data_IF_789025563914
#
_entry.id   IF_789025563914
#
_cell.length_a   1.000
_cell.length_b   1.000
_cell.length_c   1.000
_cell.angle_alpha   90.00
_cell.angle_beta   90.00
_cell.angle_gamma   90.00
#
_symmetry.space_group_name_H-M   'P 1'
#
loop_
_entity.id
_entity.type
_entity.pdbx_description
1 polymer ?
#
# COMPACT_ATOMS: atom_id res chain seq x y z
N UNK A 1 0.86 -4.82 -10.76
CA UNK A 1 0.85 -3.91 -9.63
C UNK A 1 1.08 -4.79 -8.50
N UNK A 2 0.96 -4.07 -7.46
CA UNK A 2 1.19 -5.04 -5.93
C UNK A 2 0.28 -3.71 -5.15
N UNK A 3 -0.79 -4.21 -4.55
CA UNK A 3 -1.41 -3.68 -3.60
C UNK A 3 -1.33 -4.48 -2.46
N UNK A 4 -0.54 -3.21 -1.05
CA UNK A 4 -0.28 -3.99 0.03
C UNK A 4 -1.29 -2.76 1.02
N UNK A 5 -1.85 -3.87 2.24
CA UNK A 5 -2.37 -3.43 3.27
C UNK A 5 -1.97 -3.72 4.37
N UNK A 6 -1.48 -2.64 4.95
CA UNK A 6 -1.02 -2.84 6.48
C UNK A 6 -2.12 -2.55 7.69
N UNK A 7 -2.30 -4.19 8.17
CA UNK A 7 -3.49 -4.07 9.44
C UNK A 7 -2.59 -4.17 10.46
N UNK A 8 -2.60 -2.80 11.40
CA UNK A 8 -1.77 -3.07 13.00
C UNK A 8 -3.08 -3.93 13.75
N UNK A 9 -2.51 -4.03 15.10
CA UNK A 9 -3.11 -4.84 15.76
C UNK A 9 -4.46 -4.83 16.15
N UNK A 10 -5.43 -6.15 15.63
CA UNK A 10 -7.14 -6.22 15.70
C UNK A 10 -7.70 -4.92 14.76
N UNK A 11 -7.14 -4.54 13.76
CA UNK A 11 -8.39 -4.38 12.39
C UNK A 11 -8.06 -5.01 11.52
N UNK A 12 -9.13 -5.56 10.81
CA UNK A 12 -9.48 -6.30 9.82
C UNK A 12 -9.28 -5.86 8.67
N UNK A 13 -9.02 -6.60 7.58
CA UNK A 13 -9.09 -6.25 6.37
C UNK A 13 -10.72 -5.49 6.03
N UNK A 14 -10.87 -4.30 5.43
CA UNK A 14 -12.85 -3.96 4.94
C UNK A 14 -13.27 -5.51 4.14
N UNK A 15 -14.22 -5.69 4.17
CA UNK A 15 -15.15 -6.83 3.41
C UNK A 15 -14.91 -6.62 2.11
N UNK A 16 -15.15 -5.45 1.78
CA UNK A 16 -15.57 -5.43 0.18
C UNK A 16 -13.78 -4.62 -0.50
N UNK A 17 -13.00 -4.94 0.23
CA UNK A 17 -11.44 -4.31 -0.29
C UNK A 17 -11.42 -5.70 -1.26
N UNK A 18 -11.21 -6.87 -0.85
CA UNK A 18 -10.95 -7.81 -1.72
C UNK A 18 -11.97 -8.48 -2.75
N UNK A 19 -13.26 -7.74 -2.89
CA UNK A 19 -14.30 -8.21 -4.09
C UNK A 19 -13.88 -6.55 -5.10
N UNK A 20 -13.35 -5.80 -4.31
CA UNK A 20 -13.23 -4.51 -5.50
C UNK A 20 -12.19 -4.46 -5.91
N UNK A 21 -10.91 -5.44 -5.68
CA UNK A 21 -9.36 -5.91 -6.31
C UNK A 21 -10.31 -7.21 -7.07
N UNK A 22 -10.82 -8.19 -7.10
CA UNK A 22 -11.12 -8.89 -7.77
C UNK A 22 -11.79 -8.24 -8.88
N UNK A 23 -12.82 -7.23 -9.10
CA UNK A 23 -13.42 -6.68 -10.10
C UNK A 23 -12.11 -5.52 -10.89
N UNK A 24 -11.61 -5.57 -9.78
CA UNK A 24 -10.12 -4.63 -11.05
C UNK A 24 -9.49 -5.51 -11.92
N UNK A 25 -8.71 -6.62 -11.58
CA UNK A 25 -8.37 -7.90 -12.21
C UNK A 25 -9.07 -8.07 -12.79
N UNK A 26 -10.21 -8.25 -12.96
CA UNK A 26 -10.87 -8.70 -14.13
C UNK A 26 -11.18 -7.80 -15.61
N UNK A 27 -11.47 -6.57 -14.79
CA UNK A 27 -11.60 -5.94 -15.36
C UNK A 27 -10.53 -5.16 -16.53
N UNK A 28 -9.22 -5.59 -15.96
CA UNK A 28 -7.85 -5.11 -16.54
C UNK A 28 -7.10 -6.28 -16.58
N UNK A 29 -7.10 -6.88 -17.95
CA UNK A 29 -6.90 -8.19 -17.61
C UNK A 29 -4.93 -8.31 -18.34
N UNK A 30 -4.98 -7.10 -18.58
CA UNK A 30 -3.43 -6.67 -19.50
C UNK A 30 -2.79 -6.63 -17.96
N UNK A 31 -3.09 -5.93 -16.72
CA UNK A 31 -2.46 -5.95 -15.72
C UNK A 31 -2.58 -6.67 -14.32
N UNK A 32 -1.52 -7.51 -14.50
CA UNK A 32 -1.10 -8.30 -13.12
C UNK A 32 -1.62 -7.63 -11.99
N UNK A 33 -2.99 -7.75 -11.17
CA UNK A 33 -2.70 -7.51 -10.07
C UNK A 33 -2.65 -8.77 -8.39
N UNK A 34 -1.31 -8.13 -7.67
CA UNK A 34 -1.20 -8.74 -6.52
C UNK A 34 -1.61 -8.23 -4.89
N UNK A 35 -2.66 -8.79 -4.71
CA UNK A 35 -3.06 -8.24 -3.15
C UNK A 35 -2.58 -8.91 -2.04
N UNK A 36 -1.87 -7.92 -1.50
CA UNK A 36 -1.21 -8.37 -0.04
C UNK A 36 -1.68 -7.93 1.08
N UNK A 37 -2.19 -8.50 2.03
CA UNK A 37 -2.17 -8.03 3.67
C UNK A 37 -1.21 -8.63 4.36
N UNK A 38 -0.89 -8.14 5.40
CA UNK A 38 0.29 -7.99 6.18
C UNK A 38 -0.09 -7.39 8.02
N UNK A 39 -0.30 -7.56 8.96
CA UNK A 39 0.35 -7.52 9.75
C UNK A 39 1.44 -6.10 10.26
N UNK A 40 1.18 -5.10 10.64
CA UNK A 40 2.13 -4.12 10.73
C UNK A 40 2.19 -2.71 11.14
N UNK A 41 3.06 -1.82 11.74
CA UNK A 41 2.53 -0.50 11.62
C UNK A 41 3.36 0.44 10.04
N UNK A 42 2.11 0.92 9.75
CA UNK A 42 2.69 1.83 8.40
C UNK A 42 3.48 2.66 8.90
N UNK A 43 4.32 3.18 8.00
CA UNK A 43 5.63 4.07 7.72
C UNK A 43 6.90 4.04 7.34
N UNK A 44 7.90 4.88 7.61
CA UNK A 44 9.23 5.18 5.97
C UNK A 44 9.91 3.45 6.46
N UNK A 45 9.67 3.19 7.55
CA UNK A 45 10.41 1.98 7.68
C UNK A 45 9.62 0.37 6.64
N UNK A 46 8.66 0.71 7.05
CA UNK A 46 8.49 -0.36 5.99
C UNK A 46 8.13 0.01 4.65
N UNK A 47 8.05 1.09 4.30
CA UNK A 47 8.57 1.77 2.80
C UNK A 47 9.77 1.10 2.26
N UNK A 48 10.82 1.45 2.61
CA UNK A 48 12.30 0.85 2.90
C UNK A 48 12.33 -0.21 2.79
N UNK A 49 11.59 -1.68 3.53
CA UNK A 49 12.20 -3.01 3.15
C UNK A 49 11.31 -3.12 2.07
N UNK A 50 10.06 -2.75 1.94
CA UNK A 50 8.97 -3.37 0.92
C UNK A 50 10.04 -3.17 -0.85
N UNK A 51 10.32 -1.70 -0.64
CA UNK A 51 11.41 -0.95 -1.62
C UNK A 51 12.70 -2.46 -1.83
N UNK A 52 13.06 -2.34 -0.67
CA UNK A 52 14.67 -3.38 -0.88
C UNK A 52 13.93 -4.76 -1.06
N UNK A 53 12.77 -5.58 -0.49
CA UNK A 53 12.53 -6.65 -0.78
C UNK A 53 12.06 -6.89 -2.51
N UNK A 54 11.12 -6.25 -3.05
CA UNK A 54 10.67 -6.44 -4.25
C UNK A 54 11.44 -5.76 -5.63
N UNK A 55 12.44 -5.05 -5.01
CA UNK A 55 13.42 -3.81 -5.86
C UNK A 55 12.57 -3.12 -6.51
N UNK A 56 11.73 -2.69 -6.15
CA UNK A 56 10.92 -1.76 -6.63
C UNK A 56 11.76 0.19 -5.90
N UNK A 57 12.05 0.91 -6.82
CA UNK A 57 12.17 2.27 -6.15
C UNK A 57 10.93 3.05 -5.59
N UNK A 58 10.80 3.63 -4.18
CA UNK A 58 10.12 4.40 -3.97
C UNK A 58 9.38 4.72 -4.29
N UNK A 59 9.94 5.83 -5.47
CA UNK A 59 9.37 7.11 -6.31
C UNK A 59 8.54 6.47 -6.86
N UNK A 60 7.84 5.10 -6.93
CA UNK A 60 7.21 3.91 -8.36
C UNK A 60 6.55 3.44 -7.04
N UNK A 61 6.08 3.81 -6.21
CA UNK A 61 5.24 3.32 -5.07
C UNK A 61 4.47 4.68 -4.57
N UNK A 62 2.73 4.53 -4.53
CA UNK A 62 1.98 4.94 -4.36
C UNK A 62 1.38 4.53 -3.12
N UNK A 63 1.28 5.43 -1.80
CA UNK A 63 0.60 5.81 -0.70
C UNK A 63 -1.30 6.26 -0.55
N UNK A 64 -2.18 5.60 -0.31
CA UNK A 64 -3.27 6.37 0.03
C UNK A 64 -2.92 7.71 0.90
N UNK A 65 -3.95 8.84 0.96
CA UNK A 65 -3.43 9.86 1.55
C UNK A 65 -3.64 9.55 2.97
N UNK A 66 -2.72 9.41 3.96
CA UNK A 66 -2.50 9.53 5.38
C UNK A 66 -3.61 10.35 5.86
N UNK A 67 -4.52 9.89 6.96
CA UNK A 67 -5.76 10.87 8.04
C UNK A 67 -4.86 11.36 8.95
N UNK A 68 -5.71 12.07 9.44
CA UNK A 68 -5.62 13.56 10.09
C UNK A 68 -4.65 13.40 11.50
N UNK A 69 -4.07 12.08 11.87
CA UNK A 69 -3.00 11.63 12.82
C UNK A 69 -1.67 10.81 12.38
N UNK A 70 -1.69 11.00 10.94
CA UNK A 70 -0.63 10.62 11.06
C UNK A 70 0.85 11.29 11.11
N UNK A 71 1.79 10.39 11.87
CA UNK A 71 2.76 11.19 12.69
C UNK A 71 3.83 11.44 12.01
N UNK A 72 4.20 11.09 10.49
CA UNK A 72 5.32 11.41 9.47
C UNK A 72 4.90 12.46 8.28
N UNK A 73 5.68 13.45 8.00
CA UNK A 73 5.67 14.44 7.42
C UNK A 73 6.12 13.30 5.80
N UNK A 74 5.28 13.64 4.65
CA UNK A 74 5.36 13.04 3.59
C UNK A 74 6.89 13.15 3.17
N UNK A 75 7.81 14.08 3.43
CA UNK A 75 9.24 14.31 2.74
C UNK A 75 9.82 13.19 3.62
N UNK A 76 9.54 12.25 4.94
CA UNK A 76 10.36 11.52 5.42
C UNK A 76 10.18 10.00 5.08
N UNK A 77 9.07 10.15 3.73
CA UNK A 77 8.74 8.80 3.42
C UNK A 77 9.49 8.32 2.10
N UNK A 78 10.53 9.12 2.07
CA UNK A 78 11.51 8.49 1.01
C UNK A 78 11.16 9.16 -0.50
N UNK A 79 9.80 9.70 -0.82
CA UNK A 79 9.73 11.03 -2.01
C UNK A 79 8.70 9.71 -2.82
N UNK A 80 7.94 9.07 -1.59
CA UNK A 80 6.81 8.22 -2.57
C UNK A 80 5.46 9.16 -2.62
N UNK A 81 4.31 8.64 -3.54
CA UNK A 81 3.51 9.82 -3.88
C UNK A 81 1.89 9.09 -3.62
N UNK A 82 1.59 10.50 -3.59
CA UNK A 82 -0.13 10.18 -2.84
C UNK A 82 -0.92 9.92 -3.98
N UNK A 83 -2.27 9.20 -3.56
CA UNK A 83 -3.19 8.96 -4.53
C UNK A 83 -4.40 9.32 -3.64
N UNK A 84 -5.32 9.79 -4.22
CA UNK A 84 -6.60 10.58 -3.30
C UNK A 84 -7.86 9.91 -4.05
#
# INVERSE_FOLDING_TARGET
>A
MKIVTVLENGETLPDRLASDIEVLDREYPDIDIEFVAMPGKFGPELIRELSDKWKIPINFMFIGSPGDHFPYRIEEMGGVRLII
#
